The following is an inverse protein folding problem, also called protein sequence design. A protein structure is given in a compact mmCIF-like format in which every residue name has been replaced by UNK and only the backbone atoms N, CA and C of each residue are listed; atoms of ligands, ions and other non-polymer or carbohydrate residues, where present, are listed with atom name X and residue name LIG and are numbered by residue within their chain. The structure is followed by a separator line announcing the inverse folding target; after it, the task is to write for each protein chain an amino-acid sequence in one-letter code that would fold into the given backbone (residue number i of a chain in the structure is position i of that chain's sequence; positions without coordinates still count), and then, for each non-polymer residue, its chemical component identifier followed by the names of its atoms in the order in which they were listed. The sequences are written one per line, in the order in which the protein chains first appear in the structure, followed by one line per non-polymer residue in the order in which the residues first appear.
data_IF_055394886249
#
_entry.id   IF_055394886249
#
_cell.length_a   1.000
_cell.length_b   1.000
_cell.length_c   1.000
_cell.angle_alpha   90.00
_cell.angle_beta   90.00
_cell.angle_gamma   90.00
#
_symmetry.space_group_name_H-M   'P 1'
#
loop_
_entity.id
_entity.type
_entity.pdbx_description
1 polymer ?
#
# COMPACT_ATOMS: atom_id res chain seq x y z
N UNK A 1 7.92 10.19 31.96
CA UNK A 1 7.70 10.21 30.86
C UNK A 1 9.29 11.41 30.23
N UNK A 2 9.99 10.81 29.72
CA UNK A 2 11.08 11.78 29.49
C UNK A 2 11.46 12.41 28.42
N UNK A 3 12.22 13.71 28.26
CA UNK A 3 12.29 14.19 27.27
C UNK A 3 14.08 14.33 26.82
N UNK A 4 14.55 14.50 25.71
CA UNK A 4 15.77 15.12 25.94
C UNK A 4 16.05 16.46 25.28
N UNK A 5 17.27 16.91 26.11
CA UNK A 5 17.23 18.72 26.31
C UNK A 5 17.42 18.90 24.51
N UNK A 6 18.42 18.34 23.78
CA UNK A 6 18.75 18.79 22.51
C UNK A 6 18.09 17.23 21.74
N UNK A 7 17.18 17.18 21.59
CA UNK A 7 16.56 15.97 20.68
C UNK A 7 16.44 16.29 19.36
N UNK A 8 17.05 15.84 18.36
CA UNK A 8 16.70 16.09 17.12
C UNK A 8 16.33 14.96 16.32
N UNK A 9 15.96 14.28 16.70
CA UNK A 9 15.00 13.29 16.25
C UNK A 9 13.75 13.11 16.49
N UNK A 10 12.96 13.47 17.80
CA UNK A 10 11.30 13.55 18.10
C UNK A 10 11.03 14.94 17.71
N UNK A 11 10.25 15.99 17.16
CA UNK A 11 9.91 16.87 16.69
C UNK A 11 8.64 16.98 16.85
N UNK A 12 7.37 17.96 17.58
CA UNK A 12 8.39 18.59 18.88
C UNK A 12 9.02 17.77 19.67
N UNK A 13 9.70 18.05 20.29
CA UNK A 13 10.99 17.51 21.40
C UNK A 13 9.57 17.22 22.57
N UNK A 14 8.53 18.20 22.93
CA UNK A 14 7.78 18.05 23.87
C UNK A 14 6.30 16.67 23.70
N UNK A 15 6.71 15.96 22.39
CA UNK A 15 5.52 15.05 22.32
C UNK A 15 6.13 13.67 22.98
N UNK A 16 7.36 13.82 23.75
CA UNK A 16 7.98 12.65 24.61
C UNK A 16 6.98 12.93 25.90
N UNK A 17 6.47 13.97 26.08
CA UNK A 17 5.28 14.26 27.38
C UNK A 17 3.94 14.28 26.74
N UNK A 18 3.90 13.99 25.57
CA UNK A 18 1.97 14.19 25.03
C UNK A 18 1.82 15.56 25.12
N UNK A 19 2.61 16.38 25.07
CA UNK A 19 2.36 17.87 24.20
C UNK A 19 1.93 17.07 22.32
N UNK A 20 0.76 18.12 22.09
CA UNK A 20 0.86 17.70 20.62
C UNK A 20 0.61 19.07 20.09
N UNK A 21 0.54 19.46 18.43
CA UNK A 21 0.37 20.85 18.01
C UNK A 21 -1.21 20.91 17.90
N UNK A 22 -1.70 22.62 17.68
CA UNK A 22 -3.10 22.31 17.39
C UNK A 22 -3.12 22.77 16.06
N UNK A 23 -4.28 23.01 15.80
CA UNK A 23 -4.78 23.50 13.99
C UNK A 23 -3.56 24.84 13.27
N UNK A 24 -3.09 25.30 14.64
CA UNK A 24 -2.16 26.61 14.28
C UNK A 24 -0.78 26.24 14.50
N UNK A 25 -0.05 24.82 14.60
CA UNK A 25 1.09 24.18 14.43
C UNK A 25 1.35 24.78 16.16
N UNK A 26 0.58 25.58 17.13
CA UNK A 26 1.28 26.25 18.42
C UNK A 26 0.86 24.91 19.44
N UNK A 27 2.26 24.15 20.13
CA UNK A 27 2.57 23.04 21.27
C UNK A 27 1.33 23.75 22.29
N UNK A 28 0.55 22.42 22.35
CA UNK A 28 0.01 22.52 23.56
C UNK A 28 0.13 21.57 24.86
N UNK A 29 0.69 21.87 25.92
CA UNK A 29 0.84 21.34 27.06
C UNK A 29 -0.10 20.19 27.25
N UNK A 30 0.06 18.75 27.74
CA UNK A 30 -0.93 17.50 28.39
C UNK A 30 -1.67 18.08 29.32
N UNK A 31 -1.75 18.80 30.16
CA UNK A 31 -2.83 19.41 30.80
C UNK A 31 -4.09 20.41 30.43
N UNK A 32 -3.50 20.91 29.25
CA UNK A 32 -4.32 21.74 28.71
C UNK A 32 -5.20 20.89 27.44
N UNK A 33 -5.24 19.89 27.31
CA UNK A 33 -5.35 19.25 26.60
C UNK A 33 -7.20 18.14 27.09
N UNK A 34 -7.84 18.26 26.32
CA UNK A 34 -9.04 17.44 26.13
C UNK A 34 -8.90 15.98 27.33
N UNK A 35 -8.00 15.31 26.21
CA UNK A 35 -7.27 13.74 27.04
C UNK A 35 -7.07 13.70 28.35
N UNK A 36 -6.16 14.79 28.62
CA UNK A 36 -6.08 15.05 30.49
C UNK A 36 -6.88 15.48 30.77
N UNK A 37 -7.73 16.81 30.24
CA UNK A 37 -9.01 16.84 31.84
C UNK A 37 -10.21 16.35 32.01
N UNK A 38 -10.17 15.36 30.71
CA UNK A 38 -11.28 14.46 30.73
C UNK A 38 -10.94 13.00 31.31
N UNK A 39 -9.48 13.04 31.64
CA UNK A 39 -9.26 11.91 31.81
C UNK A 39 -9.29 10.45 31.06
N UNK A 40 -9.00 10.43 30.05
CA UNK A 40 -10.11 9.75 29.10
C UNK A 40 -8.71 8.06 29.08
N UNK A 41 -7.38 8.33 29.71
CA UNK A 41 -6.40 7.47 29.53
C UNK A 41 -5.84 6.90 30.83
N UNK A 42 -6.39 7.82 32.02
CA UNK A 42 -5.81 7.80 33.37
C UNK A 42 -4.90 8.42 33.80
N UNK A 43 -4.29 9.87 32.67
CA UNK A 43 -3.11 10.25 32.84
C UNK A 43 -3.47 11.23 34.20
N UNK A 44 -4.55 12.12 34.04
CA UNK A 44 -4.93 12.64 35.49
C UNK A 44 -4.90 12.31 36.86
N UNK A 45 -5.13 11.12 36.87
CA UNK A 45 -5.22 10.70 38.25
C UNK A 45 -4.10 9.93 38.71
N UNK A 46 -2.82 9.46 37.62
CA UNK A 46 -1.96 8.88 37.77
C UNK A 46 -1.05 10.49 38.16
N UNK A 47 -1.09 11.88 37.29
CA UNK A 47 -0.39 12.40 37.76
C UNK A 47 -0.89 13.15 39.19
N UNK A 48 -1.92 13.28 39.57
CA UNK A 48 -2.56 13.63 40.84
C UNK A 48 -2.13 12.80 42.45
N UNK A 49 -2.15 11.67 41.69
CA UNK A 49 -0.96 10.38 42.68
C UNK A 49 0.27 10.48 42.60
N UNK A 50 1.11 11.10 41.86
CA UNK A 50 2.68 11.62 42.13
C UNK A 50 3.16 9.99 41.20
N UNK A 51 1.90 9.55 40.68
CA UNK A 51 2.72 8.32 39.65
C UNK A 51 3.04 8.67 38.27
N UNK A 52 3.17 10.08 38.12
CA UNK A 52 3.45 10.53 36.30
C UNK A 52 4.35 11.49 36.80
N UNK A 53 5.62 11.42 36.49
CA UNK A 53 6.99 12.23 36.48
C UNK A 53 7.42 12.54 35.09
N UNK A 54 8.09 13.97 35.35
CA UNK A 54 8.31 14.87 33.70
C UNK A 54 9.53 14.70 34.04
N UNK A 55 10.44 14.00 33.52
CA UNK A 55 11.82 14.18 33.40
C UNK A 55 12.73 14.74 32.18
N UNK A 56 13.89 15.60 32.51
CA UNK A 56 14.82 16.48 31.56
C UNK A 56 15.54 15.60 31.43
N UNK A 57 16.57 14.71 30.33
CA UNK A 57 17.93 14.02 30.33
C UNK A 57 18.36 15.06 29.17
N UNK A 58 19.56 15.37 29.94
CA UNK A 58 20.37 16.04 29.49
C UNK A 58 21.20 15.28 27.90
N UNK A 59 21.34 16.47 26.92
CA UNK A 59 21.96 15.87 25.63
C UNK A 59 20.76 15.20 24.75
N UNK A 60 21.35 14.51 23.87
CA UNK A 60 20.80 14.44 22.43
C UNK A 60 20.12 12.74 22.67
N UNK A 61 19.08 12.79 21.74
CA UNK A 61 18.26 11.27 21.54
C UNK A 61 19.59 9.94 21.61
N UNK A 62 20.49 10.03 20.40
CA UNK A 62 21.36 9.63 19.90
C UNK A 62 22.98 10.27 20.57
N UNK A 63 23.43 9.36 20.91
CA UNK A 63 25.22 9.35 21.27
C UNK A 63 26.11 10.33 20.30
N UNK A 64 26.44 11.29 20.68
CA UNK A 64 27.81 11.38 19.24
C UNK A 64 29.07 11.21 19.10
N UNK A 65 29.24 10.53 20.05
CA UNK A 65 30.49 9.26 20.67
C UNK A 65 30.35 7.69 19.46
N UNK A 66 30.94 6.96 18.68
CA UNK A 66 30.54 5.77 18.42
C UNK A 66 30.20 4.64 19.49
N UNK A 67 29.45 3.94 18.85
CA UNK A 67 28.66 3.11 19.74
C UNK A 67 28.41 1.70 18.94
N UNK A 68 28.31 0.68 19.83
CA UNK A 68 27.87 -0.83 18.70
C UNK A 68 26.65 -0.82 18.51
N UNK A 69 26.09 -1.20 17.52
CA UNK A 69 24.39 -1.62 16.88
C UNK A 69 24.56 -3.22 16.48
N UNK A 70 23.67 -3.81 17.57
CA UNK A 70 23.10 -4.94 16.92
C UNK A 70 22.56 -4.87 15.59
N UNK A 71 22.98 -5.50 15.07
CA UNK A 71 22.63 -5.99 13.59
C UNK A 71 21.20 -6.54 13.14
N UNK A 72 20.58 -7.78 14.17
CA UNK A 72 19.73 -8.04 14.10
C UNK A 72 18.72 -7.24 14.19
N UNK A 73 18.53 -6.27 15.63
CA UNK A 73 17.72 -4.91 15.72
C UNK A 73 17.13 -3.98 14.80
N UNK A 74 18.49 -3.81 14.24
CA UNK A 74 18.94 -2.82 13.27
C UNK A 74 18.13 -2.99 12.14
N UNK A 75 18.35 -4.24 11.48
CA UNK A 75 16.82 -5.15 10.48
C UNK A 75 16.01 -5.19 10.40
N UNK A 76 15.74 -5.44 11.86
CA UNK A 76 14.35 -5.68 12.32
C UNK A 76 13.94 -4.48 11.68
N UNK A 77 14.06 -3.40 12.20
CA UNK A 77 13.33 -2.00 12.75
C UNK A 77 13.08 -1.14 11.38
N UNK A 78 14.37 -1.54 10.29
CA UNK A 78 13.97 -0.97 8.34
C UNK A 78 13.55 -1.94 8.34
N UNK A 79 13.24 -3.35 8.46
CA UNK A 79 12.27 -3.79 7.61
C UNK A 79 10.75 -3.63 7.83
N UNK A 80 10.76 -3.22 9.40
CA UNK A 80 9.34 -3.04 9.33
C UNK A 80 9.17 -1.85 8.80
N UNK A 81 9.48 -0.90 8.99
CA UNK A 81 9.20 0.71 8.15
C UNK A 81 8.82 -0.08 6.82
N UNK A 82 10.16 -0.24 6.42
CA UNK A 82 9.88 -0.91 4.94
C UNK A 82 8.63 -1.17 4.52
N UNK A 83 8.28 -2.30 5.08
CA UNK A 83 7.21 -2.95 5.58
C UNK A 83 5.98 -2.41 5.25
N UNK A 84 5.48 -1.36 6.29
CA UNK A 84 4.56 -0.59 6.29
C UNK A 84 4.36 0.80 5.95
N UNK A 85 5.46 1.92 5.44
CA UNK A 85 5.66 3.00 5.20
C UNK A 85 5.43 3.00 3.68
N UNK A 86 6.09 1.58 3.63
CA UNK A 86 6.18 1.67 1.83
C UNK A 86 5.40 0.70 1.30
N UNK A 87 6.10 -0.95 1.30
CA UNK A 87 5.41 -1.58 0.51
C UNK A 87 3.94 -1.78 0.47
N UNK A 88 3.06 -1.77 2.03
CA UNK A 88 1.59 -1.82 1.83
C UNK A 88 1.12 -0.87 1.25
N UNK A 89 1.19 0.35 0.90
CA UNK A 89 0.67 1.62 0.16
C UNK A 89 1.21 1.26 -1.44
N UNK A 90 2.04 0.73 -1.53
CA UNK A 90 2.81 -0.05 -3.19
C UNK A 90 1.52 -0.91 -3.47
N UNK A 91 1.20 -1.74 -2.76
CA UNK A 91 0.50 -3.37 -2.79
C UNK A 91 -0.21 -2.44 -2.92
N UNK A 92 -1.42 -1.54 -1.86
CA UNK A 92 -2.59 -1.24 -2.16
C UNK A 92 -3.04 -0.46 -3.73
N UNK A 93 -1.80 0.05 -4.19
CA UNK A 93 -1.96 1.07 -4.89
C UNK A 93 -1.88 0.09 -6.72
N UNK A 94 -1.28 -0.63 -6.20
CA UNK A 94 -1.18 -1.86 -6.97
C UNK A 94 -2.52 -2.32 -7.26
N UNK A 95 -2.94 -3.39 -6.15
CA UNK A 95 -4.39 -3.43 -6.62
C UNK A 95 -5.55 -2.99 -6.81
N UNK A 96 -5.60 -1.18 -6.63
CA UNK A 96 -6.48 -1.01 -6.80
C UNK A 96 -6.32 -0.92 -8.39
N UNK A 97 -5.36 -0.54 -8.81
CA UNK A 97 -4.95 -0.01 -10.55
C UNK A 97 -5.12 -1.56 -11.35
N UNK A 98 -4.80 -2.46 -10.68
CA UNK A 98 -5.32 -3.36 -11.39
C UNK A 98 -6.98 -4.00 -11.73
N UNK A 99 -7.28 -3.80 -10.29
CA UNK A 99 -8.91 -3.80 -10.80
C UNK A 99 -9.48 -2.45 -11.56
N UNK A 100 -8.98 -1.64 -11.54
CA UNK A 100 -9.16 -0.54 -12.48
C UNK A 100 -9.52 -1.13 -14.33
N UNK A 101 -8.05 -1.44 -14.23
CA UNK A 101 -7.59 -2.11 -15.65
C UNK A 101 -8.52 -3.46 -15.63
N UNK A 102 -8.63 -3.97 -14.81
CA UNK A 102 -9.17 -5.32 -15.58
C UNK A 102 -11.03 -5.64 -15.31
N UNK A 103 -11.50 -4.06 -14.50
CA UNK A 103 -12.69 -3.68 -15.41
C UNK A 103 -12.97 -3.09 -16.82
N UNK A 104 -12.38 -2.39 -17.26
CA UNK A 104 -12.17 -2.15 -18.78
C UNK A 104 -11.71 -3.11 -19.80
N UNK A 105 -11.03 -4.16 -19.38
CA UNK A 105 -11.40 -5.54 -20.44
C UNK A 105 -12.41 -6.14 -20.46
N UNK A 106 -13.70 -6.18 -19.57
CA UNK A 106 -14.57 -6.49 -19.44
C UNK A 106 -15.34 -5.59 -19.90
N UNK A 107 -16.30 -5.99 -20.59
CA UNK A 107 -17.54 -5.11 -21.56
C UNK A 107 -18.74 -5.90 -21.58
N UNK A 108 -19.86 -5.36 -20.88
CA UNK A 108 -21.19 -5.85 -21.27
C UNK A 108 -22.46 -5.24 -21.85
N UNK A 109 -23.10 -5.59 -22.82
CA UNK A 109 -23.48 -5.08 -24.23
C UNK A 109 -25.19 -6.42 -24.05
N UNK A 110 -26.39 -5.28 -24.30
CA UNK A 110 -27.39 -5.65 -24.34
C UNK A 110 -27.65 -5.65 -26.16
N UNK A 111 -27.88 -6.78 -26.51
CA UNK A 111 -28.38 -7.33 -28.14
C UNK A 111 -29.53 -7.17 -28.25
N UNK A 112 -30.26 -6.36 -29.29
CA UNK A 112 -31.46 -6.74 -29.53
C UNK A 112 -31.13 -8.29 -30.59
N UNK A 113 -32.78 -9.23 -30.64
CA UNK A 113 -32.11 -10.12 -31.60
C UNK A 113 -33.36 -9.97 -32.24
N UNK A 114 -32.58 -10.13 -33.84
CA UNK A 114 -32.66 -9.34 -35.43
C UNK A 114 -34.21 -9.44 -35.81
N UNK A 115 -34.87 -8.06 -35.85
CA UNK A 115 -35.89 -8.42 -36.68
C UNK A 115 -35.40 -7.78 -38.08
N UNK A 116 -35.44 -8.86 -39.03
CA UNK A 116 -35.43 -8.82 -40.09
C UNK A 116 -36.58 -7.21 -40.84
N UNK A 117 -36.02 -6.76 -41.77
CA UNK A 117 -36.56 -5.76 -42.48
C UNK A 117 -36.86 -4.14 -42.03
N UNK A 118 -35.90 -3.56 -43.01
CA UNK A 118 -36.42 -2.20 -43.37
C UNK A 118 -37.70 -1.43 -42.74
N UNK A 119 -37.41 -0.51 -42.06
CA UNK A 119 -38.07 0.96 -42.00
C UNK A 119 -37.50 2.09 -41.54
N UNK A 120 -37.01 3.16 -42.24
CA UNK A 120 -37.00 4.62 -41.68
C UNK A 120 -38.02 4.64 -41.14
N UNK A 121 -38.27 5.16 -39.97
CA UNK A 121 -39.63 6.29 -38.98
C UNK A 121 -38.58 6.71 -37.79
N UNK A 122 -38.51 7.62 -37.81
CA UNK A 122 -38.11 9.09 -36.73
C UNK A 122 -39.24 8.64 -36.41
N UNK A 123 -39.45 7.97 -35.03
CA UNK A 123 -40.67 8.49 -33.48
C UNK A 123 -39.97 8.45 -32.11
N UNK A 124 -39.82 9.37 -31.87
CA UNK A 124 -39.46 10.10 -30.51
C UNK A 124 -40.29 9.77 -29.49
N UNK A 125 -40.26 8.41 -29.30
CA UNK A 125 -40.73 7.75 -28.09
C UNK A 125 -39.86 8.05 -26.59
N UNK A 126 -41.11 8.94 -25.83
CA UNK A 126 -40.94 9.17 -24.42
C UNK A 126 -40.06 8.04 -23.46
N UNK A 127 -39.28 7.84 -22.89
CA UNK A 127 -38.73 7.02 -22.19
C UNK A 127 -38.88 6.58 -20.86
N UNK A 128 -39.91 6.00 -20.41
CA UNK A 128 -39.95 6.04 -18.77
C UNK A 128 -38.86 5.79 -17.90
N UNK A 129 -38.41 6.68 -16.93
CA UNK A 129 -37.60 6.92 -15.94
C UNK A 129 -37.59 5.59 -15.11
N UNK A 130 -38.43 4.72 -15.51
CA UNK A 130 -38.69 3.59 -14.05
C UNK A 130 -37.68 2.26 -14.84
N UNK A 131 -37.31 2.13 -15.61
CA UNK A 131 -37.21 0.74 -16.03
C UNK A 131 -34.81 0.85 -16.33
N UNK A 132 -34.76 2.15 -16.00
CA UNK A 132 -33.12 2.56 -16.34
C UNK A 132 -32.61 1.81 -14.79
N UNK A 133 -33.16 1.84 -13.47
CA UNK A 133 -32.67 1.73 -12.57
C UNK A 133 -32.15 0.37 -12.37
N UNK A 134 -33.16 -0.45 -13.17
CA UNK A 134 -32.58 -2.28 -12.92
C UNK A 134 -31.22 -2.81 -13.74
N UNK A 135 -31.08 -2.38 -14.58
CA UNK A 135 -30.25 -2.50 -15.66
C UNK A 135 -28.87 -1.94 -15.05
N UNK A 136 -28.90 -0.65 -14.30
CA UNK A 136 -27.62 0.43 -13.90
C UNK A 136 -27.10 -0.54 -12.60
N UNK A 137 -28.19 -1.04 -11.52
CA UNK A 137 -28.39 -1.70 -9.93
C UNK A 137 -27.63 -3.47 -10.67
N UNK A 138 -27.60 -4.20 -11.83
CA UNK A 138 -27.61 -5.37 -12.04
C UNK A 138 -25.98 -5.19 -12.86
N UNK A 139 -25.49 -4.04 -13.30
CA UNK A 139 -24.07 -3.38 -13.83
C UNK A 139 -23.59 -3.11 -12.63
N UNK A 140 -23.81 -2.64 -11.58
CA UNK A 140 -23.19 -2.43 -10.74
C UNK A 140 -22.99 -3.44 -9.80
N UNK A 141 -23.52 -4.35 -9.39
CA UNK A 141 -23.62 -5.29 -8.31
C UNK A 141 -22.85 -6.23 -9.72
N UNK A 142 -22.19 -7.06 -10.82
CA UNK A 142 -21.70 -7.52 -11.54
C UNK A 142 -19.79 -6.85 -11.41
N UNK A 143 -20.00 -5.61 -11.59
CA UNK A 143 -18.59 -4.73 -11.51
C UNK A 143 -18.43 -4.94 -10.17
N UNK A 144 -19.52 -4.75 -9.11
CA UNK A 144 -18.86 -5.12 -7.70
C UNK A 144 -18.23 -6.38 -7.74
N UNK A 145 -19.32 -7.17 -7.84
CA UNK A 145 -18.52 -8.68 -7.68
C UNK A 145 -16.99 -8.75 -8.63
N UNK A 146 -16.66 -8.43 -9.58
CA UNK A 146 -15.64 -8.60 -10.42
C UNK A 146 -14.42 -7.88 -9.58
N UNK A 147 -14.75 -6.88 -8.88
CA UNK A 147 -13.82 -5.82 -8.08
C UNK A 147 -13.60 -6.91 -7.05
N UNK A 148 -14.48 -7.37 -6.19
CA UNK A 148 -14.17 -8.27 -4.91
C UNK A 148 -13.81 -9.50 -5.14
N UNK A 149 -14.00 -10.06 -6.50
CA UNK A 149 -13.01 -11.25 -6.74
C UNK A 149 -11.84 -11.20 -7.54
N UNK A 150 -11.65 -9.88 -7.74
CA UNK A 150 -9.88 -9.32 -8.19
C UNK A 150 -9.50 -9.24 -6.59
N UNK A 151 -9.61 -8.48 -5.95
CA UNK A 151 -9.35 -7.82 -4.62
C UNK A 151 -8.99 -9.27 -3.45
N UNK A 152 -9.68 -10.25 -3.85
CA UNK A 152 -9.54 -11.85 -3.17
C UNK A 152 -8.02 -12.55 -3.37
N UNK A 153 -8.10 -12.55 -4.70
CA UNK A 153 -7.20 -13.47 -5.44
C UNK A 153 -5.54 -12.05 -5.28
N UNK A 154 -5.47 -11.23 -6.02
CA UNK A 154 -5.16 -11.12 -6.01
C UNK A 154 -3.49 -10.68 -4.75
N UNK A 155 -4.39 -10.28 -3.47
CA UNK A 155 -3.22 -10.67 -2.25
C UNK A 155 -2.58 -12.45 -2.50
N UNK A 156 -3.55 -13.13 -2.59
CA UNK A 156 -2.65 -14.95 -3.06
C UNK A 156 -1.87 -14.88 -3.56
N UNK A 157 -1.80 -14.10 -4.45
CA UNK A 157 -0.86 -13.88 -6.06
C UNK A 157 0.27 -13.34 -5.74
N UNK A 158 0.35 -12.36 -4.99
CA UNK A 158 1.21 -11.14 -4.16
C UNK A 158 2.18 -12.19 -3.41
N UNK A 159 1.08 -13.23 -2.23
CA UNK A 159 2.39 -13.39 -1.02
C UNK A 159 3.11 -14.81 -1.72
N UNK A 160 2.30 -14.96 -3.06
CA UNK A 160 3.20 -16.13 -3.66
C UNK A 160 4.43 -15.79 -4.56
N UNK A 161 4.51 -14.48 -4.66
CA UNK A 161 5.46 -13.48 -5.72
C UNK A 161 6.21 -12.92 -5.12
N UNK A 162 5.95 -12.74 -3.64
CA UNK A 162 6.88 -11.69 -2.83
C UNK A 162 7.57 -11.95 -1.86
N UNK A 163 7.34 -13.13 -2.09
CA UNK A 163 8.59 -13.97 -0.89
C UNK A 163 9.79 -13.32 -0.31
N UNK A 164 10.44 -12.58 -1.77
CA UNK A 164 11.50 -11.98 -1.20
C UNK A 164 11.54 -10.47 -0.93
N UNK A 165 10.14 -9.78 -0.55
CA UNK A 165 10.04 -8.61 -0.24
C UNK A 165 9.22 -8.71 0.83
N UNK A 166 9.02 -10.14 1.25
CA UNK A 166 8.45 -10.50 2.68
C UNK A 166 9.53 -9.70 3.80
N UNK A 167 9.34 -9.58 5.14
CA UNK A 167 10.19 -8.90 5.78
C UNK A 167 11.04 -9.71 6.32
N UNK A 168 11.02 -11.39 6.32
CA UNK A 168 11.97 -11.97 6.86
C UNK A 168 13.24 -12.26 5.26
N UNK A 169 12.78 -12.02 4.27
CA UNK A 169 13.68 -12.04 3.43
C UNK A 169 14.76 -10.42 3.52
N UNK A 170 13.71 -9.21 3.70
CA UNK A 170 14.11 -7.94 4.14
C UNK A 170 15.38 -7.77 4.86
N UNK A 171 15.24 -8.46 6.12
CA UNK A 171 15.50 -8.71 7.58
C UNK A 171 16.89 -9.08 7.16
N UNK A 172 17.26 -10.87 6.37
CA UNK A 172 18.34 -11.45 5.92
C UNK A 172 18.99 -10.48 5.32
N UNK A 173 18.56 -9.76 4.21
CA UNK A 173 19.45 -8.90 3.27
C UNK A 173 19.57 -7.51 3.98
N UNK A 174 18.98 -7.13 4.65
CA UNK A 174 19.78 -5.81 5.34
C UNK A 174 20.91 -6.52 6.09
N UNK A 175 20.58 -7.59 6.99
CA UNK A 175 21.59 -8.07 7.64
C UNK A 175 23.12 -8.19 7.14
N UNK A 176 22.55 -8.87 6.13
CA UNK A 176 24.18 -9.35 4.78
C UNK A 176 24.92 -8.00 4.48
N UNK A 177 23.94 -7.44 4.34
CA UNK A 177 24.83 -6.18 3.77
C UNK A 177 25.33 -5.20 4.67
N UNK A 178 25.00 -5.32 6.02
CA UNK A 178 25.23 -4.27 6.84
C UNK A 178 26.48 -4.91 7.38
N UNK A 179 26.76 -6.48 7.61
CA UNK A 179 27.84 -7.24 7.91
C UNK A 179 28.78 -7.11 7.11
N UNK A 180 28.32 -7.24 5.17
CA UNK A 180 29.19 -7.23 3.94
C UNK A 180 30.46 -5.70 4.37
N UNK A 181 29.39 -4.33 4.49
CA UNK A 181 30.22 -2.87 4.19
C UNK A 181 30.62 -3.08 5.66
N UNK A 182 30.42 -3.49 6.52
CA UNK A 182 30.65 -2.45 7.88
C UNK A 182 31.42 -3.87 9.40
N UNK A 183 32.15 -5.06 8.90
CA UNK A 183 32.80 -5.73 9.80
C UNK A 183 32.92 -5.05 11.04
N UNK A 184 32.28 -5.64 12.36
CA UNK A 184 33.14 -5.37 13.35
C UNK A 184 32.80 -6.80 14.15
N UNK A 185 32.01 -7.61 14.06
CA UNK A 185 31.61 -8.81 15.29
C UNK A 185 30.40 -9.26 13.90
N UNK A 186 30.58 -10.99 14.83
CA UNK A 186 29.20 -11.48 13.85
C UNK A 186 28.35 -10.76 13.77
N UNK A 187 27.71 -9.79 14.93
CA UNK A 187 26.32 -9.46 14.75
C UNK A 187 26.38 -7.82 15.33
N UNK A 188 27.57 -7.75 15.26
CA UNK A 188 27.73 -6.24 15.84
C UNK A 188 28.46 -5.15 14.71
N UNK A 189 27.76 -3.47 14.67
CA UNK A 189 28.87 -2.95 13.96
C UNK A 189 28.58 -1.86 14.71
N UNK A 190 29.71 -0.69 13.72
CA UNK A 190 29.91 0.63 14.29
C UNK A 190 28.99 1.52 13.65
N UNK A 191 28.65 2.34 15.07
CA UNK A 191 27.74 3.56 14.34
C UNK A 191 28.41 4.59 13.06
N UNK A 192 29.74 4.64 13.20
CA UNK A 192 30.15 5.56 12.47
C UNK A 192 30.47 5.39 11.37
N UNK A 193 31.12 3.47 11.28
CA UNK A 193 31.07 3.02 9.79
C UNK A 193 29.58 2.72 9.12
N UNK A 194 28.38 3.11 9.25
CA UNK A 194 27.19 2.74 9.24
C UNK A 194 26.87 4.03 8.85
N UNK A 195 26.86 4.98 9.49
CA UNK A 195 26.47 6.34 9.02
C UNK A 195 27.32 6.63 7.97
N UNK A 196 28.54 6.34 7.56
CA UNK A 196 29.60 6.21 6.14
C UNK A 196 29.14 5.78 5.28
N UNK A 197 28.33 4.41 5.71
CA UNK A 197 28.26 3.67 4.21
C UNK A 197 26.04 4.02 4.41
N UNK A 198 26.06 4.18 4.48
CA UNK A 198 24.01 4.53 4.70
C UNK A 198 23.46 4.76 3.68
N UNK A 199 24.29 6.09 2.54
CA UNK A 199 23.83 6.10 1.34
C UNK A 199 24.25 4.89 0.28
N UNK A 200 25.05 4.63 0.67
CA UNK A 200 25.23 2.79 0.03
C UNK A 200 24.71 1.90 0.01
N UNK A 201 24.13 1.83 1.32
CA UNK A 201 22.93 0.65 1.79
C UNK A 201 21.86 1.52 1.33
N UNK A 202 21.56 2.34 1.26
CA UNK A 202 19.86 2.74 0.56
C UNK A 202 19.61 2.30 -0.68
N UNK A 203 20.71 2.63 -1.41
CA UNK A 203 20.82 2.03 -2.93
C UNK A 203 20.93 1.02 -2.83
N UNK A 204 21.58 0.00 -2.10
CA UNK A 204 21.78 -1.41 -2.41
C UNK A 204 20.34 -1.89 -2.22
N UNK A 205 19.40 -1.11 -1.20
CA UNK A 205 18.43 -1.70 -0.93
C UNK A 205 17.53 -1.42 -1.87
N UNK A 206 17.45 -0.07 -2.71
CA UNK A 206 16.22 0.47 -3.45
C UNK A 206 16.55 -0.60 -4.87
N UNK A 207 17.65 -0.77 -5.46
CA UNK A 207 17.47 -2.08 -6.40
C UNK A 207 16.94 -2.75 -5.95
N UNK A 208 17.73 -3.33 -5.05
CA UNK A 208 16.94 -4.62 -4.53
C UNK A 208 15.52 -4.79 -4.76
N UNK A 209 14.91 -3.89 -4.16
CA UNK A 209 13.46 -4.02 -4.13
C UNK A 209 12.69 -3.70 -5.72
N UNK A 210 13.28 -2.30 -6.34
CA UNK A 210 13.21 -2.50 -7.75
C UNK A 210 13.26 -3.54 -8.62
N UNK A 211 14.29 -4.80 -8.22
CA UNK A 211 14.56 -5.73 -9.40
C UNK A 211 13.42 -6.60 -9.10
N UNK A 212 12.58 -7.01 -7.56
CA UNK A 212 12.47 -7.89 -7.53
C UNK A 212 10.71 -7.56 -7.64
N UNK A 213 10.15 -5.68 -7.85
CA UNK A 213 9.14 -5.39 -8.00
C UNK A 213 8.95 -5.87 -9.44
N UNK A 214 10.02 -5.46 -10.14
CA UNK A 214 9.91 -5.54 -11.96
C UNK A 214 9.65 -6.96 -12.45
N UNK A 215 10.09 -7.93 -11.37
CA UNK A 215 9.77 -9.33 -11.26
C UNK A 215 8.73 -9.75 -11.34
N UNK A 216 7.96 -9.42 -10.02
CA UNK A 216 6.31 -9.42 -9.52
C UNK A 216 5.61 -9.16 -10.55
N UNK A 217 5.44 -7.53 -10.91
CA UNK A 217 4.96 -7.07 -12.14
C UNK A 217 5.03 -7.91 -13.33
N UNK A 218 6.25 -8.34 -13.90
CA UNK A 218 6.24 -9.05 -15.08
C UNK A 218 5.56 -10.65 -14.99
N UNK A 219 5.30 -11.14 -13.96
CA UNK A 219 5.21 -12.34 -13.75
C UNK A 219 3.37 -12.32 -13.52
N UNK A 220 2.49 -11.31 -12.66
CA UNK A 220 1.31 -10.35 -12.48
C UNK A 220 0.74 -10.41 -14.16
N UNK A 221 1.45 -9.53 -14.95
CA UNK A 221 1.18 -9.35 -15.98
C UNK A 221 1.16 -10.53 -17.31
N UNK A 222 1.88 -11.39 -17.25
CA UNK A 222 2.44 -12.36 -17.92
C UNK A 222 1.94 -14.12 -17.65
N UNK A 223 1.37 -13.97 -16.30
CA UNK A 223 0.71 -15.39 -15.94
C UNK A 223 -0.79 -15.05 -15.11
N UNK A 224 -0.40 -14.32 -13.96
CA UNK A 224 -1.57 -13.92 -13.42
C UNK A 224 -2.93 -13.20 -13.88
N UNK A 225 -2.85 -12.20 -14.23
CA UNK A 225 -3.94 -11.20 -14.76
C UNK A 225 -4.92 -11.90 -16.01
N UNK A 226 -3.50 -12.86 -17.12
CA UNK A 226 -4.39 -13.42 -17.95
C UNK A 226 -5.34 -14.71 -17.40
N UNK A 227 -4.76 -15.43 -16.68
CA UNK A 227 -5.68 -16.52 -16.29
C UNK A 227 -6.69 -16.20 -14.96
N UNK A 228 -6.48 -14.88 -14.19
CA UNK A 228 -7.51 -14.45 -13.70
C UNK A 228 -8.67 -13.55 -14.74
N UNK A 229 -8.15 -13.20 -15.77
CA UNK A 229 -9.48 -12.78 -16.14
C UNK A 229 -9.89 -14.01 -16.98
N UNK A 230 -9.61 -14.60 -17.68
CA UNK A 230 -9.95 -16.01 -18.27
C UNK A 230 -10.76 -16.85 -17.49
N UNK A 231 -10.87 -17.15 -15.98
CA UNK A 231 -11.74 -17.76 -14.85
C UNK A 231 -12.65 -17.17 -14.27
N UNK A 232 -12.24 -15.24 -14.95
CA UNK A 232 -13.19 -14.56 -14.37
C UNK A 232 -14.45 -13.70 -15.41
N UNK A 233 -14.14 -14.27 -16.46
CA UNK A 233 -14.84 -14.47 -17.74
C UNK A 233 -15.84 -15.40 -17.93
N UNK A 234 -15.26 -16.56 -17.83
CA UNK A 234 -15.99 -17.94 -17.84
C UNK A 234 -17.30 -17.95 -16.44
N UNK A 235 -16.82 -17.43 -15.50
CA UNK A 235 -18.29 -17.31 -14.01
C UNK A 235 -19.28 -16.46 -14.64
N UNK A 236 -18.55 -15.10 -15.45
CA UNK A 236 -19.44 -14.11 -16.24
C UNK A 236 -20.46 -14.52 -17.01
N UNK A 237 -20.08 -15.32 -18.11
CA UNK A 237 -20.83 -16.38 -19.05
C UNK A 237 -22.17 -16.92 -18.31
N UNK A 238 -21.43 -17.82 -17.17
CA UNK A 238 -22.51 -18.48 -16.76
C UNK A 238 -23.49 -17.83 -15.93
N UNK A 239 -23.21 -16.49 -15.36
CA UNK A 239 -24.41 -15.90 -14.84
C UNK A 239 -24.96 -14.96 -15.99
N UNK A 240 -24.43 -14.59 -16.80
CA UNK A 240 -24.97 -13.81 -18.16
C UNK A 240 -25.97 -14.91 -18.69
N UNK A 241 -25.71 -16.01 -18.77
CA UNK A 241 -26.49 -16.88 -19.49
C UNK A 241 -27.89 -17.33 -18.40
N UNK A 242 -27.59 -17.35 -17.23
CA UNK A 242 -28.87 -17.60 -15.98
C UNK A 242 -29.77 -16.32 -15.90
N UNK A 243 -29.43 -15.20 -16.01
CA UNK A 243 -30.18 -13.90 -15.98
C UNK A 243 -30.63 -13.98 -17.50
N UNK A 244 -29.94 -14.36 -18.77
CA UNK A 244 -30.74 -14.19 -20.30
C UNK A 244 -31.63 -15.62 -20.10
N UNK A 245 -31.93 -16.50 -19.44
CA UNK A 245 -32.67 -17.36 -19.28
C UNK A 245 -33.69 -17.37 -18.23
N UNK A 246 -33.80 -16.26 -17.23
CA UNK A 246 -34.97 -15.93 -16.23
C UNK A 246 -35.23 -14.90 -16.26
N UNK A 247 -34.61 -13.85 -16.82
CA UNK A 247 -35.82 -12.34 -17.10
C UNK A 247 -35.72 -12.53 -19.01
N UNK A 248 -36.70 -12.49 -19.17
CA UNK A 248 -37.25 -11.73 -20.82
C UNK A 248 -37.42 -10.38 -20.97
N UNK A 249 -36.32 -9.62 -21.39
CA UNK A 249 -36.45 -8.26 -21.78
C UNK A 249 -37.06 -8.39 -22.48
N UNK A 250 -37.83 -7.07 -22.47
CA UNK A 250 -39.07 -6.78 -23.56
C UNK A 250 -37.82 -6.34 -25.02
N UNK A 251 -38.53 -6.78 -25.90
CA UNK A 251 -37.52 -6.83 -27.65
C UNK A 251 -36.68 -7.56 -27.46
N UNK A 252 -36.47 -8.92 -27.09
CA UNK A 252 -35.35 -9.75 -27.42
C UNK A 252 -34.42 -9.22 -26.73
N UNK A 253 -33.90 -8.56 -25.92
CA UNK A 253 -32.47 -7.86 -25.62
C UNK A 253 -32.26 -9.32 -24.81
N UNK A 254 -30.73 -9.62 -24.95
CA UNK A 254 -29.69 -10.59 -24.77
C UNK A 254 -28.86 -9.31 -23.56
N UNK A 255 -27.93 -9.84 -23.15
CA UNK A 255 -26.76 -9.41 -22.56
C UNK A 255 -25.80 -10.62 -23.56
N UNK A 256 -24.46 -9.91 -24.07
CA UNK A 256 -23.66 -10.29 -24.38
C UNK A 256 -22.23 -9.90 -23.97
N UNK A 257 -21.26 -10.82 -23.21
CA UNK A 257 -20.05 -10.41 -22.68
C UNK A 257 -18.74 -10.14 -24.07
N UNK A 258 -18.08 -9.26 -24.33
CA UNK A 258 -17.19 -8.82 -24.73
C UNK A 258 -15.90 -8.35 -23.97
N UNK A 259 -14.75 -9.78 -24.30
CA UNK A 259 -13.52 -9.88 -23.01
C UNK A 259 -12.40 -9.05 -23.67
N UNK A 260 -11.47 -8.34 -23.70
CA UNK A 260 -10.54 -7.25 -24.48
C UNK A 260 -9.28 -8.22 -23.69
N UNK A 261 -8.44 -9.25 -24.51
CA UNK A 261 -7.36 -9.89 -24.03
C UNK A 261 -6.49 -8.94 -23.26
N UNK A 262 -5.90 -9.66 -21.95
CA UNK A 262 -4.99 -8.94 -21.14
C UNK A 262 -3.44 -8.46 -22.27
N UNK A 263 -3.39 -9.26 -23.25
CA UNK A 263 -1.71 -8.88 -23.62
C UNK A 263 -1.75 -7.66 -25.12
N UNK A 264 -3.01 -7.23 -25.15
CA UNK A 264 -3.22 -6.66 -26.43
C UNK A 264 -2.65 -4.60 -26.52
N UNK A 265 -2.46 -4.71 -25.26
CA UNK A 265 -1.62 -3.00 -25.18
C UNK A 265 -0.32 -3.06 -25.19
N UNK A 266 -0.18 -1.85 -26.04
CA UNK A 266 1.89 -1.44 -26.07
C UNK A 266 2.36 -1.67 -25.08
N UNK A 267 3.36 -1.31 -24.84
CA UNK A 267 4.61 -1.83 -23.51
C UNK A 267 4.38 -0.34 -22.82
N UNK A 268 3.75 0.72 -23.30
CA UNK A 268 3.52 1.83 -22.36
C UNK A 268 2.43 1.65 -21.54
N UNK A 269 1.49 0.73 -21.40
CA UNK A 269 0.14 0.28 -20.87
C UNK A 269 0.69 -0.61 -19.87
N UNK A 270 1.71 -1.48 -19.80
CA UNK A 270 2.09 -2.51 -18.74
C UNK A 270 1.92 -2.33 -17.46
N UNK A 271 1.82 -2.52 -16.68
CA UNK A 271 1.69 -2.66 -15.35
C UNK A 271 3.01 -1.47 -14.91
N UNK A 272 4.28 -2.56 -15.02
CA UNK A 272 5.45 -1.79 -15.43
C UNK A 272 5.08 -0.12 -15.35
N UNK A 273 4.94 0.16 -16.69
CA UNK A 273 4.96 1.48 -17.10
C UNK A 273 4.21 2.39 -15.82
N UNK A 274 3.13 1.61 -15.72
CA UNK A 274 1.92 2.87 -14.56
C UNK A 274 2.69 2.67 -13.45
N UNK A 275 3.04 1.72 -12.52
CA UNK A 275 3.53 1.73 -10.93
C UNK A 275 4.67 1.98 -10.95
N UNK A 276 5.61 1.51 -11.90
CA UNK A 276 7.06 1.91 -11.24
C UNK A 276 7.57 3.27 -10.89
N UNK A 277 7.04 4.38 -11.71
CA UNK A 277 7.37 5.60 -11.70
C UNK A 277 6.76 6.50 -10.27
N UNK A 278 5.68 5.69 -9.82
CA UNK A 278 4.90 6.02 -8.22
C UNK A 278 5.36 5.54 -7.61
N UNK A 279 6.48 4.70 -7.74
CA UNK A 279 7.80 4.21 -6.62
C UNK A 279 8.87 4.76 -6.54
N UNK A 280 9.11 6.14 -7.37
CA UNK A 280 10.25 7.20 -7.18
C UNK A 280 9.42 8.08 -6.91
N UNK A 281 8.03 8.31 -7.18
CA UNK A 281 7.88 9.62 -6.27
C UNK A 281 6.74 9.72 -4.83
N UNK A 282 7.36 8.53 -4.30
CA UNK A 282 7.31 8.61 -2.94
C UNK A 282 8.44 8.90 -2.13
N UNK A 283 8.41 9.84 -1.58
CA UNK A 283 8.92 10.42 -0.23
C UNK A 283 10.63 11.44 -0.97
N UNK A 284 10.11 12.05 -1.41
CA UNK A 284 11.15 13.48 -0.70
C UNK A 284 11.55 13.54 0.69
N UNK A 285 10.96 12.55 1.98
CA UNK A 285 10.39 13.03 3.67
C UNK A 285 11.64 12.29 3.94
N UNK A 286 12.59 11.52 3.14
CA UNK A 286 13.46 10.68 3.90
C UNK A 286 14.71 11.23 3.63
N UNK A 287 15.41 12.46 4.52
CA UNK A 287 16.62 12.67 4.50
C UNK A 287 17.30 11.53 4.16
N UNK A 288 18.18 11.90 3.88
CA UNK A 288 19.61 10.50 3.34
C UNK A 288 20.04 10.22 4.46
N UNK A 289 19.97 10.08 5.63
CA UNK A 289 20.22 9.70 6.97
C UNK A 289 19.36 8.27 7.17
N UNK A 290 18.57 8.54 6.49
CA UNK A 290 17.52 7.04 7.02
C UNK A 290 17.79 6.04 7.96
N UNK A 291 18.89 5.11 7.34
CA UNK A 291 19.62 4.18 7.88
C UNK A 291 20.34 4.53 9.33
N UNK A 292 21.03 6.05 9.26
CA UNK A 292 21.73 6.41 10.58
C UNK A 292 20.43 6.94 11.58
N UNK A 293 19.06 6.90 11.09
CA UNK A 293 18.08 7.32 11.91
C UNK A 293 17.88 5.98 13.13
N UNK A 294 17.62 4.83 12.41
CA UNK A 294 17.56 3.42 12.54
C UNK A 294 19.02 3.07 13.73
N UNK A 295 20.06 3.23 13.41
CA UNK A 295 21.45 3.20 13.76
C UNK A 295 21.06 3.15 15.10
N UNK A 296 20.65 4.38 15.37
CA UNK A 296 20.63 4.84 16.85
C UNK A 296 19.50 4.04 17.75
N UNK A 297 18.39 3.85 17.32
CA UNK A 297 17.60 3.19 17.92
C UNK A 297 17.90 1.75 18.11
N UNK A 298 18.85 1.13 17.13
CA UNK A 298 19.39 -0.33 17.80
C UNK A 298 21.22 -0.52 18.86
N UNK A 299 21.36 0.76 19.30
CA UNK A 299 22.68 0.81 20.23
C UNK A 299 22.28 -1.03 21.20
N UNK A 300 23.49 -0.88 21.06
CA UNK A 300 23.44 -2.13 21.98
C UNK A 300 24.08 -1.91 23.84
#
# INVERSE_FOLDING_TARGET
MIQFSQDVMIKPAQTSWFWVDDEDNELVPLESQSLYREDWLGLKKLNEAGRLEFLVCPGQHCPTTEYSIVVEHFAQLIATHWQFDHLEPIISNTYRTIAEQFQKHIQITTQKADRDSTEQHFFRVKVSSDDRMDLDILHAQIFGAIQAHTEGNLPLAWDRLADKLGRPALESYIKNKTLEHCPLSSDLVSSVCLQQRARQLSSEMEDYIHVNLENIYNQLDNQVLPELLQKTSQDLVNVLNYFNRIFSFRDNERFSLSVIPWKQEKEETSLKSKLIPLLLAHNDDHPTDFFSHYACLSRA
#
